data_IF_853381178736
#
_entry.id   IF_853381178736
#
_cell.length_a   1.000
_cell.length_b   1.000
_cell.length_c   1.000
_cell.angle_alpha   90.00
_cell.angle_beta   90.00
_cell.angle_gamma   90.00
#
_symmetry.space_group_name_H-M   'P 1'
#
loop_
_entity.id
_entity.type
_entity.pdbx_description
1 polymer ?
#
# COMPACT_ATOMS: atom_id res chain seq x y z
N UNK A 1 -4.77 -9.50 -24.45
CA UNK A 1 -5.87 -8.92 -23.27
C UNK A 1 -5.19 -9.34 -21.37
N UNK A 2 -5.26 -10.62 -21.45
CA UNK A 2 -5.67 -11.17 -20.31
C UNK A 2 -3.94 -11.29 -19.75
N UNK A 3 -3.10 -11.18 -20.33
CA UNK A 3 -1.69 -10.89 -20.17
C UNK A 3 -1.38 -9.56 -19.32
N UNK A 4 -1.76 -8.75 -20.45
CA UNK A 4 -1.54 -6.98 -20.35
C UNK A 4 -2.40 -6.70 -18.83
N UNK A 5 -3.35 -7.23 -18.26
CA UNK A 5 -4.58 -6.94 -17.11
C UNK A 5 -2.98 -7.48 -15.93
N UNK A 6 -3.06 -8.88 -15.83
CA UNK A 6 -1.87 -10.09 -15.31
C UNK A 6 -0.74 -8.62 -14.89
N UNK A 7 -0.15 -8.34 -16.13
CA UNK A 7 0.92 -6.92 -15.53
C UNK A 7 0.72 -6.07 -14.99
N UNK A 8 -0.64 -4.96 -15.61
CA UNK A 8 -0.85 -4.01 -14.81
C UNK A 8 -1.81 -4.45 -13.20
N UNK A 9 -1.86 -5.21 -12.88
CA UNK A 9 -2.49 -5.21 -11.78
C UNK A 9 -0.64 -5.70 -11.10
N UNK A 10 -0.06 -6.93 -11.51
CA UNK A 10 1.23 -7.12 -10.53
C UNK A 10 1.99 -6.28 -10.79
N UNK A 11 2.37 -5.17 -11.88
CA UNK A 11 2.69 -3.82 -11.65
C UNK A 11 2.14 -2.72 -10.15
N UNK A 12 1.01 -2.63 -10.14
CA UNK A 12 0.31 -1.91 -8.82
C UNK A 12 0.82 -2.86 -7.50
N UNK A 13 0.29 -4.31 -7.53
CA UNK A 13 0.75 -4.91 -6.09
C UNK A 13 2.00 -4.43 -5.90
N UNK A 14 2.99 -4.12 -6.78
CA UNK A 14 4.74 -4.11 -6.70
C UNK A 14 4.54 -2.37 -6.00
N UNK A 15 4.37 -1.77 -6.17
CA UNK A 15 4.44 -0.19 -5.49
C UNK A 15 3.49 -0.19 -4.37
N UNK A 16 2.89 -1.36 -3.79
CA UNK A 16 2.58 -1.45 -2.43
C UNK A 16 3.08 -2.38 -1.52
N UNK A 17 3.80 -3.78 -1.84
CA UNK A 17 4.25 -4.58 -1.87
C UNK A 17 5.92 -4.14 -1.26
N UNK A 18 6.21 -3.43 -2.12
CA UNK A 18 7.81 -3.01 -1.97
C UNK A 18 7.63 -1.04 -1.13
N UNK A 19 6.54 -0.96 -0.30
CA UNK A 19 6.23 0.69 -0.21
C UNK A 19 6.55 1.82 -0.39
N UNK A 20 6.60 1.62 -1.84
CA UNK A 20 6.98 2.48 -2.48
C UNK A 20 5.38 4.09 -2.79
N UNK A 21 4.40 2.91 -2.74
CA UNK A 21 3.20 3.54 -2.33
C UNK A 21 2.70 3.19 -1.02
N UNK A 22 2.08 4.15 0.14
CA UNK A 22 0.86 3.96 0.84
C UNK A 22 -0.49 3.67 0.36
N UNK A 23 -0.47 2.63 0.75
CA UNK A 23 -1.77 1.69 -0.10
C UNK A 23 -3.00 2.36 0.26
N UNK A 24 -3.05 2.63 1.84
CA UNK A 24 -4.29 3.46 1.90
C UNK A 24 -4.60 4.90 1.39
N UNK A 25 -3.63 5.58 1.28
CA UNK A 25 -3.77 6.89 0.86
C UNK A 25 -3.75 7.09 -0.93
N UNK A 26 -3.17 5.82 -1.09
CA UNK A 26 -3.19 6.15 -3.20
C UNK A 26 -4.50 5.53 -3.02
N UNK A 27 -5.32 5.01 -2.64
CA UNK A 27 -6.94 4.17 -2.50
C UNK A 27 -7.99 5.00 -2.34
N UNK A 28 -7.45 5.96 -1.56
CA UNK A 28 -8.26 7.07 -0.91
C UNK A 28 -7.99 8.37 -2.38
N UNK A 29 -7.05 8.46 -2.55
CA UNK A 29 -6.36 9.59 -4.03
C UNK A 29 -7.47 8.58 -5.65
N UNK A 30 -7.65 7.76 -5.90
CA UNK A 30 -8.37 6.99 -6.66
C UNK A 30 -9.58 7.19 -6.57
N UNK A 31 -10.33 6.93 -5.30
CA UNK A 31 -11.70 7.02 -5.55
C UNK A 31 -12.05 8.55 -5.43
N UNK A 32 -11.37 9.24 -5.79
CA UNK A 32 -11.56 11.10 -6.36
C UNK A 32 -11.42 11.46 -7.65
N UNK A 33 -11.31 10.23 -8.16
CA UNK A 33 -11.51 10.18 -9.84
C UNK A 33 -12.48 9.69 -10.07
N UNK A 34 -13.39 10.84 -10.57
CA UNK A 34 -14.92 10.16 -11.29
C UNK A 34 -15.22 10.56 -12.58
N UNK A 35 -16.07 10.67 -13.28
CA UNK A 35 -16.82 11.20 -14.24
C UNK A 35 -16.54 12.52 -14.46
N UNK A 36 -16.75 13.32 -12.93
CA UNK A 36 -16.86 14.54 -12.81
C UNK A 36 -15.32 15.38 -12.71
N UNK A 37 -14.36 14.51 -12.45
CA UNK A 37 -12.76 14.90 -12.82
C UNK A 37 -12.10 13.73 -12.86
N UNK A 38 -11.97 13.42 -14.09
CA UNK A 38 -11.31 12.76 -14.97
C UNK A 38 -9.85 13.27 -14.61
N UNK A 39 -8.85 11.76 -14.87
CA UNK A 39 -7.55 12.09 -14.81
C UNK A 39 -7.02 12.89 -13.59
N UNK A 40 -7.65 12.75 -12.42
CA UNK A 40 -7.39 13.24 -11.01
C UNK A 40 -6.25 12.93 -10.96
N UNK A 41 -5.52 11.83 -10.60
CA UNK A 41 -4.54 11.18 -10.32
C UNK A 41 -3.31 11.39 -11.01
N UNK A 42 -3.62 11.17 -12.55
CA UNK A 42 -2.28 11.91 -13.57
C UNK A 42 -1.89 13.33 -13.09
N UNK A 43 -3.12 13.74 -12.91
CA UNK A 43 -3.22 15.45 -12.50
C UNK A 43 -1.97 15.94 -11.26
N UNK A 44 -2.43 15.17 -10.01
CA UNK A 44 -1.70 15.21 -9.11
C UNK A 44 -0.53 14.99 -8.76
N UNK A 45 -0.42 13.35 -9.35
CA UNK A 45 1.07 13.07 -9.67
C UNK A 45 2.25 13.52 -10.65
N UNK A 46 1.48 14.54 -11.57
CA UNK A 46 2.60 15.30 -12.33
C UNK A 46 2.78 16.71 -11.57
N UNK A 47 1.63 17.16 -10.93
CA UNK A 47 2.37 18.41 -10.08
C UNK A 47 3.32 17.84 -8.65
N UNK A 48 2.95 16.86 -8.46
CA UNK A 48 4.24 16.43 -7.16
C UNK A 48 5.55 16.06 -8.06
N UNK A 49 5.50 15.37 -9.40
CA UNK A 49 6.78 15.35 -9.73
C UNK A 49 7.20 16.32 -10.16
N UNK A 50 6.75 17.54 -10.54
CA UNK A 50 7.14 18.66 -11.27
C UNK A 50 7.34 19.80 -9.99
N UNK A 51 6.98 19.47 -8.78
CA UNK A 51 7.85 20.47 -7.89
C UNK A 51 8.53 19.73 -6.76
N UNK A 52 8.45 18.39 -6.30
CA UNK A 52 9.63 17.59 -5.21
C UNK A 52 11.04 17.69 -6.24
N UNK A 53 11.19 17.67 -7.00
CA UNK A 53 12.64 17.76 -7.61
C UNK A 53 13.30 19.19 -6.84
N UNK A 54 12.21 20.48 -7.31
CA UNK A 54 12.74 21.88 -7.15
C UNK A 54 13.08 21.98 -5.79
N UNK A 55 12.54 21.14 -4.63
CA UNK A 55 12.60 21.52 -3.40
C UNK A 55 13.74 20.49 -2.86
N UNK A 56 13.90 19.63 -3.40
CA UNK A 56 14.96 18.09 -3.44
C UNK A 56 16.51 19.21 -3.57
N UNK A 57 16.20 20.58 -4.65
CA UNK A 57 17.65 20.95 -5.41
C UNK A 57 17.68 21.86 -4.27
N UNK A 58 16.82 22.55 -4.09
CA UNK A 58 16.89 23.79 -2.65
C UNK A 58 17.84 23.01 -1.38
N UNK A 59 17.28 21.85 -0.84
CA UNK A 59 17.57 20.96 0.14
C UNK A 59 19.41 21.03 -0.35
N UNK A 60 19.44 20.06 -1.35
CA UNK A 60 21.09 19.90 -1.29
C UNK A 60 22.04 21.10 -2.24
N UNK A 61 21.47 22.14 -2.46
CA UNK A 61 21.84 23.48 -2.32
C UNK A 61 22.35 24.17 -0.37
N UNK A 62 21.16 23.77 0.26
CA UNK A 62 21.28 24.23 1.86
C UNK A 62 22.59 23.80 2.39
N UNK A 63 22.80 22.57 2.15
CA UNK A 63 23.29 21.18 2.27
C UNK A 63 25.23 21.38 1.92
N UNK A 64 25.46 21.84 0.68
CA UNK A 64 26.61 22.51 0.04
C UNK A 64 27.30 23.85 0.57
N UNK A 65 27.67 23.59 1.85
CA UNK A 65 28.07 24.64 2.50
C UNK A 65 30.02 25.21 1.24
N UNK A 66 29.97 26.14 1.36
CA UNK A 66 31.28 26.58 1.08
C UNK A 66 31.72 26.67 2.31
N UNK A 67 33.53 27.43 1.90
CA UNK A 67 34.00 27.46 3.00
C UNK A 67 33.80 29.14 3.87
N UNK A 68 32.76 29.88 3.56
CA UNK A 68 32.15 30.96 4.00
C UNK A 68 30.87 30.66 4.60
N UNK A 69 30.08 29.76 4.39
CA UNK A 69 28.66 29.61 4.40
C UNK A 69 28.00 28.36 4.98
N UNK A 70 28.20 28.44 6.60
CA UNK A 70 27.48 27.53 7.58
C UNK A 70 26.69 26.86 6.94
N UNK A 71 25.80 25.42 6.97
CA UNK A 71 24.77 24.61 6.59
C UNK A 71 23.33 25.54 7.82
N UNK A 72 22.62 26.21 7.24
CA UNK A 72 21.17 26.94 7.70
C UNK A 72 19.77 25.99 8.26
N UNK A 73 20.16 24.66 9.15
CA UNK A 73 19.47 24.22 9.70
C UNK A 73 18.02 24.77 9.76
N UNK A 74 17.75 25.57 10.17
CA UNK A 74 16.51 25.90 10.13
C UNK A 74 15.70 26.38 8.22
N UNK A 75 16.25 26.73 7.82
CA UNK A 75 16.08 26.71 6.40
C UNK A 75 16.06 25.07 6.04
N UNK A 76 17.05 24.08 6.36
CA UNK A 76 17.09 22.98 5.77
C UNK A 76 15.55 22.11 6.22
N UNK A 77 14.97 22.12 7.43
CA UNK A 77 13.61 21.84 8.71
C UNK A 77 12.78 22.52 7.96
N UNK A 78 12.66 23.61 7.34
CA UNK A 78 11.44 24.17 6.65
C UNK A 78 11.16 23.34 4.75
N UNK A 79 12.26 22.89 4.39
CA UNK A 79 12.19 22.57 3.40
C UNK A 79 11.94 21.36 3.42
N UNK A 80 12.87 20.34 4.02
CA UNK A 80 12.45 18.87 4.36
C UNK A 80 10.63 18.61 4.89
N UNK A 81 10.35 19.48 5.76
CA UNK A 81 8.86 19.64 6.11
C UNK A 81 7.71 19.71 5.33
N UNK A 82 8.03 20.98 4.22
CA UNK A 82 7.57 20.90 2.66
C UNK A 82 7.53 19.30 2.13
N UNK A 83 8.45 19.00 2.08
CA UNK A 83 8.51 17.37 1.10
C UNK A 83 7.45 16.71 2.25
N UNK A 84 8.24 16.48 2.92
CA UNK A 84 7.48 15.87 3.97
C UNK A 84 5.62 15.81 3.78
N UNK A 85 4.93 17.39 3.45
CA UNK A 85 3.50 17.52 3.84
C UNK A 85 3.14 16.85 2.34
N UNK A 86 3.62 16.85 0.98
CA UNK A 86 3.70 16.81 -0.57
C UNK A 86 3.63 15.35 -0.89
N UNK A 87 4.66 14.56 0.22
CA UNK A 87 4.97 13.51 -0.01
C UNK A 87 3.81 12.07 0.61
N UNK A 88 3.19 13.35 2.00
CA UNK A 88 2.45 12.20 2.64
C UNK A 88 1.15 11.87 2.08
N UNK A 89 0.58 13.49 1.46
CA UNK A 89 -0.59 13.82 0.90
C UNK A 89 -0.67 12.98 -0.82
N UNK A 90 0.18 12.44 -1.03
CA UNK A 90 0.06 11.43 -2.51
C UNK A 90 0.71 10.17 -1.91
N UNK A 91 1.02 9.79 -0.84
CA UNK A 91 1.24 8.00 0.07
C UNK A 91 2.36 8.28 -0.91
N UNK A 92 3.25 8.65 -1.16
CA UNK A 92 4.95 8.58 -1.45
C UNK A 92 5.61 8.13 -0.46
N UNK A 93 5.44 6.90 0.18
CA UNK A 93 5.72 6.10 1.39
C UNK A 93 7.23 6.13 1.60
N UNK A 94 7.62 5.50 1.00
CA UNK A 94 9.52 5.37 0.87
C UNK A 94 10.27 6.75 0.86
N UNK A 95 9.72 7.18 0.30
CA UNK A 95 9.93 9.11 0.17
C UNK A 95 10.08 9.38 1.54
N UNK A 96 8.89 9.14 2.11
CA UNK A 96 8.47 10.13 3.24
C UNK A 96 9.54 9.52 4.55
N UNK A 97 9.55 8.18 4.65
CA UNK A 97 10.72 7.31 5.50
C UNK A 97 12.11 7.90 5.09
N UNK A 98 12.65 8.29 4.06
CA UNK A 98 13.77 8.76 3.72
C UNK A 98 13.80 10.75 4.62
N UNK A 99 12.68 11.05 3.97
CA UNK A 99 12.37 12.61 4.34
C UNK A 99 12.32 12.81 6.15
N UNK A 100 11.80 11.66 6.47
CA UNK A 100 11.81 11.94 8.16
C UNK A 100 13.03 11.31 8.67
N UNK A 101 13.81 10.46 8.31
CA UNK A 101 15.32 10.08 8.52
C UNK A 101 16.11 11.31 8.46
N UNK A 102 16.35 12.23 7.43
CA UNK A 102 16.97 13.45 6.92
C UNK A 102 16.65 14.72 8.29
N UNK A 103 14.65 14.79 8.05
CA UNK A 103 14.83 15.46 9.27
C UNK A 103 15.29 15.06 10.72
N UNK A 104 15.50 13.88 11.09
CA UNK A 104 16.06 13.50 12.39
C UNK A 104 17.53 13.80 12.40
N UNK A 105 18.59 13.80 10.96
CA UNK A 105 19.69 14.30 11.03
C UNK A 105 19.79 15.94 11.25
N UNK A 106 18.74 16.38 10.64
CA UNK A 106 18.64 17.95 10.69
C UNK A 106 18.48 18.49 12.14
N UNK A 107 17.63 17.60 12.62
CA UNK A 107 17.44 18.58 14.04
C UNK A 107 18.82 18.00 14.86
N UNK A 108 19.59 16.99 14.77
CA UNK A 108 20.65 17.29 15.29
C UNK A 108 21.79 17.55 14.82
N UNK A 109 21.91 18.36 14.35
CA UNK A 109 23.05 19.70 13.69
C UNK A 109 23.74 18.56 12.57
N UNK A 110 23.21 17.07 12.04
CA UNK A 110 24.38 16.35 11.21
C UNK A 110 24.27 16.57 9.90
N UNK A 111 25.36 17.13 9.67
CA UNK A 111 25.41 17.57 7.94
C UNK A 111 25.53 16.23 6.77
N UNK A 112 26.12 15.37 7.64
CA UNK A 112 26.85 14.31 7.00
C UNK A 112 25.77 12.80 6.32
N UNK A 113 24.91 12.93 8.10
CA UNK A 113 23.59 12.24 8.01
C UNK A 113 23.05 12.80 7.08
N UNK A 114 22.47 14.10 6.98
CA UNK A 114 21.70 14.74 6.39
C UNK A 114 22.16 14.77 4.71
N UNK A 115 23.30 14.61 4.31
CA UNK A 115 23.48 14.63 3.10
C UNK A 115 23.34 13.06 2.72
N UNK A 116 23.70 12.09 3.18
CA UNK A 116 23.49 10.47 3.03
C UNK A 116 21.53 10.37 3.15
N UNK A 117 20.76 10.44 4.06
CA UNK A 117 19.74 10.57 3.33
C UNK A 117 19.05 10.80 2.45
N UNK A 118 20.06 12.52 2.37
CA UNK A 118 19.31 13.19 0.78
C UNK A 118 19.40 12.47 -0.35
N UNK A 119 20.81 11.49 -0.45
CA UNK A 119 21.07 10.43 -1.56
C UNK A 119 19.90 9.53 -1.61
N UNK A 120 19.28 9.16 -0.63
CA UNK A 120 18.38 8.46 -0.37
C UNK A 120 17.63 8.64 -1.12
N UNK A 121 16.85 9.65 -0.29
CA UNK A 121 15.75 10.24 -0.74
C UNK A 121 15.37 10.73 -2.59
N UNK A 122 16.71 11.06 -3.14
CA UNK A 122 16.33 11.22 -4.42
C UNK A 122 16.33 9.71 -5.22
N UNK A 123 16.72 8.74 -4.63
CA UNK A 123 16.45 7.35 -5.75
C UNK A 123 14.83 6.80 -4.96
N UNK A 124 14.77 6.83 -3.82
CA UNK A 124 13.28 6.46 -3.64
C UNK A 124 12.44 7.15 -4.37
N UNK A 125 12.83 8.79 -4.69
CA UNK A 125 11.78 9.40 -5.58
C UNK A 125 11.90 9.46 -6.65
N UNK A 126 13.36 8.64 -7.54
CA UNK A 126 13.23 8.22 -8.89
C UNK A 126 12.85 7.20 -8.98
N UNK A 127 12.75 6.16 -8.11
CA UNK A 127 12.44 4.73 -8.21
C UNK A 127 10.63 4.75 -8.20
N UNK A 128 9.94 5.88 -7.22
CA UNK A 128 8.46 6.59 -7.51
C UNK A 128 8.00 7.03 -8.88
N UNK A 129 8.55 7.52 -9.29
CA UNK A 129 8.75 8.44 -10.66
C UNK A 129 8.44 7.51 -11.70
N UNK A 130 9.66 6.95 -12.10
CA UNK A 130 9.85 5.74 -13.41
C UNK A 130 8.27 4.55 -13.06
N UNK A 131 8.32 3.87 -11.84
CA UNK A 131 7.40 2.83 -11.49
C UNK A 131 5.83 3.37 -12.05
N UNK A 132 5.87 4.53 -10.60
CA UNK A 132 4.40 4.97 -11.42
C UNK A 132 4.08 5.26 -12.70
N UNK A 133 4.76 6.26 -13.03
CA UNK A 133 4.91 6.81 -14.65
C UNK A 133 4.35 5.62 -15.56
N UNK A 134 5.61 4.96 -15.63
CA UNK A 134 5.06 3.05 -16.12
C UNK A 134 3.35 2.57 -16.19
N UNK A 135 3.15 2.51 -14.51
CA UNK A 135 1.94 2.69 -14.40
C UNK A 135 0.85 2.98 -15.12
N UNK A 136 0.81 4.01 -14.78
CA UNK A 136 -0.33 5.29 -15.68
C UNK A 136 -0.02 4.46 -17.35
N UNK A 137 1.04 4.66 -17.58
CA UNK A 137 1.19 5.09 -19.16
C UNK A 137 0.69 3.27 -19.69
N UNK A 138 0.59 2.33 -18.74
CA UNK A 138 0.33 1.01 -19.27
C UNK A 138 -1.63 0.98 -18.66
N UNK A 139 -1.89 1.96 -18.28
CA UNK A 139 -3.28 1.95 -17.90
C UNK A 139 -4.01 2.87 -19.59
N UNK A 140 -3.46 4.02 -19.19
CA UNK A 140 -3.71 5.13 -20.46
C UNK A 140 -4.03 4.67 -21.96
N UNK A 141 -2.81 3.56 -22.67
CA UNK A 141 -2.54 3.24 -23.81
C UNK A 141 -3.76 2.29 -23.75
N UNK A 142 -4.17 1.61 -22.94
CA UNK A 142 -5.49 0.94 -23.34
C UNK A 142 -7.12 2.04 -23.27
N UNK A 143 -7.90 1.04 -24.61
CA UNK A 143 -9.54 2.16 -24.92
C UNK A 143 -10.05 2.37 -23.23
N UNK A 144 -10.51 3.32 -23.15
CA UNK A 144 -11.22 3.73 -22.14
C UNK A 144 -12.46 2.63 -21.67
N UNK A 145 -12.80 1.82 -22.23
CA UNK A 145 -13.40 0.62 -22.00
C UNK A 145 -13.03 -0.36 -21.08
N UNK A 146 -11.57 -0.58 -20.99
CA UNK A 146 -11.04 -1.52 -19.98
C UNK A 146 -10.60 -1.44 -18.75
N UNK A 147 -10.81 0.35 -18.53
CA UNK A 147 -10.30 1.11 -17.13
C UNK A 147 -11.45 1.04 -16.00
N UNK A 148 -12.80 1.15 -16.56
CA UNK A 148 -13.58 0.49 -15.53
C UNK A 148 -13.92 -1.10 -15.39
N UNK A 149 -13.12 -2.09 -16.33
CA UNK A 149 -13.26 -3.13 -15.86
C UNK A 149 -12.07 -3.97 -15.07
N UNK A 150 -11.00 -2.71 -14.68
CA UNK A 150 -10.05 -3.48 -14.33
C UNK A 150 -10.10 -2.92 -12.97
N UNK A 151 -10.44 -2.14 -12.88
CA UNK A 151 -10.89 -1.71 -11.32
C UNK A 151 -11.76 -2.44 -10.22
N UNK A 152 -12.41 -3.17 -10.80
CA UNK A 152 -13.59 -3.60 -10.01
C UNK A 152 -13.42 -4.63 -9.40
N UNK A 153 -12.78 -5.76 -10.49
CA UNK A 153 -12.76 -7.54 -10.18
C UNK A 153 -11.31 -7.61 -9.61
N UNK A 154 -10.89 -7.69 -10.09
CA UNK A 154 -9.16 -7.30 -10.28
C UNK A 154 -8.68 -6.55 -9.44
N UNK A 155 -9.08 -5.76 -8.96
CA UNK A 155 -8.80 -4.79 -7.62
C UNK A 155 -8.97 -5.47 -6.57
N UNK A 156 -10.10 -6.23 -6.45
CA UNK A 156 -10.40 -7.18 -5.32
C UNK A 156 -9.56 -7.97 -4.84
N UNK A 157 -9.46 -8.85 -6.21
CA UNK A 157 -8.65 -10.46 -6.26
C UNK A 157 -7.20 -9.91 -5.56
N UNK A 158 -6.77 -8.49 -6.04
CA UNK A 158 -5.36 -8.01 -5.84
C UNK A 158 -5.00 -8.30 -4.43
N UNK A 159 -6.38 -7.21 -3.73
CA UNK A 159 -6.17 -7.06 -2.25
C UNK A 159 -6.43 -8.04 -1.23
N UNK A 160 -7.20 -8.85 -1.90
CA UNK A 160 -7.42 -10.02 -1.19
C UNK A 160 -5.93 -11.01 -0.92
N UNK A 161 -5.68 -11.08 -2.16
CA UNK A 161 -4.54 -11.86 -2.54
C UNK A 161 -3.52 -11.86 -1.54
N UNK A 162 -2.52 -10.32 -1.29
CA UNK A 162 -2.07 -9.61 -0.86
C UNK A 162 -2.29 -9.27 0.77
N UNK A 163 -3.47 -9.74 1.16
CA UNK A 163 -3.49 -9.71 2.56
C UNK A 163 -3.59 -11.22 3.06
N UNK A 164 -4.28 -11.95 2.25
CA UNK A 164 -3.50 -13.52 2.90
C UNK A 164 -2.32 -14.11 2.48
N UNK A 165 -1.62 -12.95 1.62
CA UNK A 165 -0.07 -13.42 1.65
C UNK A 165 0.78 -12.84 2.81
N UNK A 166 0.41 -11.58 3.21
CA UNK A 166 0.98 -11.03 4.50
C UNK A 166 0.57 -11.74 5.69
N UNK A 167 -0.99 -12.02 5.79
CA UNK A 167 -1.40 -12.12 6.95
C UNK A 167 -0.65 -13.59 7.44
N UNK A 168 -0.60 -14.53 6.59
CA UNK A 168 -0.69 -15.85 6.95
C UNK A 168 0.33 -15.87 7.73
N UNK A 169 2.05 -14.89 7.80
CA UNK A 169 3.17 -15.22 8.52
C UNK A 169 2.73 -14.15 9.39
N UNK A 170 1.71 -13.49 10.13
CA UNK A 170 1.06 -12.94 11.67
C UNK A 170 0.69 -13.95 12.22
N UNK A 171 -0.19 -14.92 11.85
CA UNK A 171 -0.99 -16.34 12.40
C UNK A 171 0.30 -16.97 12.86
N UNK A 172 1.76 -16.94 12.19
CA UNK A 172 2.17 -18.23 12.38
C UNK A 172 2.69 -17.50 13.61
N UNK A 173 3.60 -16.10 13.58
CA UNK A 173 4.33 -15.55 14.81
C UNK A 173 3.12 -15.65 15.64
N UNK A 174 2.18 -15.12 16.03
CA UNK A 174 1.15 -14.92 17.25
C UNK A 174 0.89 -16.56 17.80
N UNK A 175 0.61 -17.62 16.93
CA UNK A 175 0.54 -18.85 17.24
C UNK A 175 1.92 -19.50 17.82
N UNK A 176 3.16 -19.03 17.97
CA UNK A 176 4.27 -19.09 18.48
C UNK A 176 4.26 -18.43 19.61
N UNK A 177 3.87 -17.25 19.45
CA UNK A 177 3.98 -16.22 20.89
C UNK A 177 2.94 -17.02 21.77
N UNK A 178 1.71 -17.47 21.11
CA UNK A 178 0.77 -18.04 22.02
C UNK A 178 1.40 -19.48 22.85
N UNK A 179 2.02 -20.59 22.33
CA UNK A 179 2.46 -21.83 22.42
C UNK A 179 3.87 -21.90 23.37
N UNK A 180 4.68 -20.54 23.49
CA UNK A 180 5.93 -20.64 24.16
C UNK A 180 5.66 -20.43 25.92
N UNK A 181 6.44 -20.60 26.50
CA UNK A 181 6.33 -20.90 28.10
C UNK A 181 6.57 -19.15 28.73
N UNK A 182 7.49 -18.32 27.49
CA UNK A 182 8.00 -17.25 28.20
C UNK A 182 6.87 -16.31 28.20
N UNK A 183 7.29 -15.11 28.89
CA UNK A 183 6.26 -14.37 28.83
C UNK A 183 5.74 -13.47 27.72
N UNK A 184 4.54 -13.71 27.65
CA UNK A 184 4.12 -12.67 26.61
C UNK A 184 4.66 -11.23 26.30
N UNK A 185 5.11 -10.48 24.91
CA UNK A 185 5.06 -9.10 24.56
C UNK A 185 3.72 -9.17 23.86
N UNK A 186 2.70 -8.40 24.76
CA UNK A 186 1.77 -7.69 24.56
C UNK A 186 1.63 -6.97 23.82
N UNK A 187 2.54 -5.74 23.62
CA UNK A 187 2.48 -5.08 22.58
C UNK A 187 2.43 -5.32 21.72
N UNK A 188 3.61 -6.38 20.80
CA UNK A 188 4.33 -7.12 19.83
C UNK A 188 3.13 -7.59 19.28
N UNK A 189 2.15 -8.60 20.16
CA UNK A 189 1.17 -9.24 20.49
C UNK A 189 -0.03 -8.59 19.56
N UNK A 190 -0.28 -7.28 20.19
CA UNK A 190 -1.30 -6.23 19.61
C UNK A 190 -0.99 -5.69 19.17
N UNK A 191 0.29 -5.81 18.15
CA UNK A 191 0.68 -5.06 16.94
C UNK A 191 0.28 -6.15 15.55
N UNK A 192 0.11 -7.33 15.95
CA UNK A 192 -0.57 -8.20 14.53
C UNK A 192 -1.34 -8.61 14.73
N UNK A 193 -2.25 -8.59 15.76
CA UNK A 193 -3.47 -9.22 15.64
C UNK A 193 -4.34 -7.52 15.36
N UNK A 194 -3.72 -6.33 15.21
CA UNK A 194 -4.29 -5.38 14.64
C UNK A 194 -4.28 -5.37 13.26
N UNK A 195 -3.13 -5.83 12.83
CA UNK A 195 -3.10 -5.99 11.32
C UNK A 195 -4.02 -7.05 10.91
N UNK A 196 -4.33 -8.27 11.03
CA UNK A 196 -4.84 -8.87 11.24
C UNK A 196 -6.58 -8.17 10.97
N UNK A 197 -6.75 -7.52 11.98
CA UNK A 197 -7.99 -6.82 11.56
C UNK A 197 -8.59 -6.06 10.57
N UNK A 198 -7.37 -5.90 9.37
CA UNK A 198 -7.58 -5.06 8.27
C UNK A 198 -8.34 -5.80 7.16
N UNK A 199 -8.96 -7.30 7.77
CA UNK A 199 -9.97 -7.70 6.58
C UNK A 199 -11.40 -7.45 6.78
N UNK A 200 -11.56 -6.25 8.12
CA UNK A 200 -12.87 -5.84 7.87
C UNK A 200 -12.94 -4.85 6.45
N UNK A 201 -12.03 -4.70 5.83
CA UNK A 201 -11.74 -3.58 4.07
C UNK A 201 -12.55 -4.63 3.72
N UNK A 202 -12.39 -6.24 3.51
CA UNK A 202 -13.50 -7.62 3.17
C UNK A 202 -14.81 -7.65 3.52
N UNK A 203 -15.49 -7.01 4.28
CA UNK A 203 -16.77 -6.95 5.12
C UNK A 203 -16.55 -8.38 5.90
N UNK A 204 -15.80 -8.83 6.41
CA UNK A 204 -15.37 -9.79 7.49
C UNK A 204 -15.48 -9.43 8.73
N UNK A 205 -16.95 -9.52 9.67
CA UNK A 205 -16.79 -8.77 10.58
C UNK A 205 -16.77 -9.51 11.84
N UNK A 206 -16.95 -11.04 11.12
CA UNK A 206 -16.50 -11.67 12.78
C UNK A 206 -14.97 -12.27 13.34
N UNK A 207 -13.78 -11.94 12.18
CA UNK A 207 -12.63 -11.90 12.73
C UNK A 207 -11.95 -10.81 13.66
N UNK A 208 -12.54 -9.85 13.59
CA UNK A 208 -12.20 -8.87 14.57
C UNK A 208 -12.40 -9.09 15.96
N UNK A 209 -14.32 -9.67 15.89
CA UNK A 209 -14.67 -10.17 16.92
C UNK A 209 -14.10 -11.12 17.42
N UNK A 210 -13.58 -12.50 17.13
CA UNK A 210 -12.54 -13.27 17.63
C UNK A 210 -11.30 -12.84 18.48
N UNK A 211 -10.29 -11.40 16.99
CA UNK A 211 -9.36 -11.03 17.62
C UNK A 211 -9.70 -10.36 18.62
N UNK A 212 -10.04 -9.93 18.89
CA UNK A 212 -10.50 -8.67 20.38
C UNK A 212 -10.74 -9.88 21.84
N UNK A 213 -11.62 -11.08 21.59
CA UNK A 213 -11.61 -12.02 22.64
C UNK A 213 -10.26 -12.70 22.97
N UNK A 214 -9.43 -12.78 21.88
CA UNK A 214 -7.72 -13.22 22.09
C UNK A 214 -7.08 -11.80 22.92
N UNK A 215 -7.25 -10.94 22.58
CA UNK A 215 -7.09 -9.75 23.32
C UNK A 215 -7.45 -9.74 24.93
N UNK A 216 -9.03 -9.62 25.12
CA UNK A 216 -9.76 -9.88 26.44
C UNK A 216 -8.98 -10.71 27.24
N UNK A 217 -8.55 -11.94 26.52
CA UNK A 217 -7.48 -13.14 27.58
C UNK A 217 -6.80 -13.07 27.56
N UNK A 218 -5.57 -12.84 27.04
CA UNK A 218 -4.32 -12.29 26.93
C UNK A 218 -4.50 -11.25 28.23
N UNK A 219 -5.08 -10.21 28.19
CA UNK A 219 -5.17 -8.92 29.41
C UNK A 219 -6.18 -9.35 30.58
N UNK A 220 -6.53 -10.81 30.67
CA UNK A 220 -6.88 -11.48 31.70
C UNK A 220 -5.72 -12.75 32.36
N UNK A 221 -4.79 -12.83 31.07
CA UNK A 221 -3.59 -13.16 31.88
C UNK A 221 -3.79 -15.33 31.58
N UNK A 222 -5.08 -15.38 31.01
CA UNK A 222 -6.07 -16.67 30.97
C UNK A 222 -4.79 -17.14 29.68
N UNK A 223 -4.01 -17.66 29.65
CA UNK A 223 -3.31 -18.57 28.70
C UNK A 223 -3.89 -19.66 27.62
N UNK A 224 -5.30 -20.32 28.44
CA UNK A 224 -6.06 -21.30 27.84
C UNK A 224 -6.80 -20.63 27.29
N UNK A 225 -7.58 -19.37 27.60
CA UNK A 225 -8.55 -18.78 26.61
C UNK A 225 -7.94 -18.11 25.74
N UNK A 226 -6.90 -17.73 25.75
CA UNK A 226 -6.04 -17.26 24.77
C UNK A 226 -5.81 -18.01 23.45
N UNK A 227 -5.68 -18.99 23.92
CA UNK A 227 -5.25 -19.96 22.48
C UNK A 227 -6.61 -20.90 22.49
N UNK A 228 -7.42 -20.78 23.27
CA UNK A 228 -9.10 -21.36 22.53
C UNK A 228 -9.56 -19.99 21.54
N UNK A 229 -9.57 -18.77 21.94
CA UNK A 229 -9.56 -17.86 20.78
C UNK A 229 -8.56 -17.67 19.85
N UNK A 230 -7.58 -17.94 19.86
CA UNK A 230 -6.83 -18.19 18.33
C UNK A 230 -7.12 -18.74 17.56
N UNK A 231 -7.59 -20.24 18.41
CA UNK A 231 -7.97 -21.19 17.21
C UNK A 231 -9.54 -21.22 16.41
N UNK A 232 -9.76 -19.99 16.91
CA UNK A 232 -11.08 -19.62 16.65
C UNK A 232 -11.23 -18.35 15.54
N UNK A 233 -9.69 -17.30 15.82
CA UNK A 233 -9.26 -16.43 14.90
C UNK A 233 -8.72 -17.26 13.47
N UNK A 234 -8.39 -18.53 13.36
CA UNK A 234 -7.76 -19.54 12.56
C UNK A 234 -9.04 -20.22 11.81
N UNK A 235 -9.91 -20.71 12.41
CA UNK A 235 -10.86 -21.45 11.81
C UNK A 235 -11.79 -19.83 10.93
N UNK A 236 -12.01 -18.85 11.35
CA UNK A 236 -12.88 -17.85 10.59
C UNK A 236 -11.74 -17.50 9.94
N UNK A 237 -10.83 -17.23 9.77
CA UNK A 237 -9.62 -16.89 8.77
C UNK A 237 -9.22 -17.84 7.64
N UNK A 238 -9.13 -19.00 7.64
CA UNK A 238 -9.69 -20.19 6.95
C UNK A 238 -10.91 -20.18 6.19
N UNK A 239 -11.96 -20.00 6.69
CA UNK A 239 -13.02 -20.02 6.00
C UNK A 239 -13.39 -18.34 5.57
N UNK A 240 -12.90 -17.33 5.57
CA UNK A 240 -13.03 -16.17 5.56
C UNK A 240 -11.83 -16.42 3.94
N UNK A 241 -11.09 -17.27 3.94
CA UNK A 241 -10.18 -17.28 2.85
C UNK A 241 -10.65 -18.18 1.42
N UNK A 242 -11.24 -19.12 2.21
CA UNK A 242 -12.10 -20.26 1.26
C UNK A 242 -12.93 -19.26 0.58
N UNK A 243 -14.16 -18.42 1.42
CA UNK A 243 -15.21 -17.98 0.79
C UNK A 243 -15.01 -16.52 -0.19
N UNK A 244 -13.64 -15.84 -0.40
CA UNK A 244 -13.01 -14.83 -1.17
C UNK A 244 -12.03 -15.29 -2.60
N UNK A 245 -11.38 -16.74 -2.00
CA UNK A 245 -10.86 -17.18 -3.47
C UNK A 245 -12.10 -17.75 -4.23
N UNK A 246 -13.35 -18.78 -4.00
CA UNK A 246 -14.25 -18.93 -4.26
C UNK A 246 -15.36 -17.50 -5.25
N UNK A 247 -15.16 -16.51 -4.43
CA UNK A 247 -15.20 -15.72 -5.27
C UNK A 247 -14.73 -14.78 -6.41
N UNK A 248 -13.65 -15.08 -6.14
CA UNK A 248 -12.41 -14.93 -7.01
C UNK A 248 -12.86 -15.47 -8.60
N UNK A 249 -13.06 -16.77 -7.96
CA UNK A 249 -13.10 -17.83 -9.11
C UNK A 249 -14.87 -17.99 -9.87
N UNK A 250 -15.46 -17.00 -9.19
CA UNK A 250 -16.98 -17.15 -9.83
C UNK A 250 -16.63 -15.78 -10.58
N UNK A 251 -15.86 -14.67 -9.84
CA UNK A 251 -15.50 -13.57 -10.76
C UNK A 251 -14.69 -13.91 -11.78
N UNK A 252 -14.03 -14.60 -12.50
CA UNK A 252 -13.31 -15.16 -13.24
C UNK A 252 -14.54 -16.03 -14.08
N UNK A 253 -15.13 -16.82 -14.16
CA UNK A 253 -16.18 -17.34 -14.62
C UNK A 253 -17.26 -16.38 -15.24
N UNK A 254 -17.58 -15.49 -14.64
CA UNK A 254 -18.76 -14.57 -14.97
C UNK A 254 -17.83 -13.56 -16.23
N UNK A 255 -16.49 -13.23 -15.81
CA UNK A 255 -16.04 -12.44 -16.94
C UNK A 255 -15.86 -13.44 -18.13
N UNK A 256 -15.26 -14.76 -18.34
CA UNK A 256 -15.46 -15.18 -19.35
C UNK A 256 -16.80 -15.67 -20.12
N UNK A 257 -17.76 -15.98 -19.60
CA UNK A 257 -19.08 -15.99 -19.91
C UNK A 257 -19.56 -14.77 -20.60
N UNK A 258 -19.31 -13.77 -20.12
CA UNK A 258 -19.54 -12.14 -21.11
C UNK A 258 -18.56 -12.00 -21.61
N UNK A 259 -17.94 -12.61 -22.35
CA UNK A 259 -17.20 -12.86 -23.27
C UNK A 259 -17.33 -13.27 -24.20
N UNK A 260 -17.79 -14.76 -24.36
CA UNK A 260 -18.44 -15.30 -25.36
C UNK A 260 -20.21 -14.47 -25.28
N UNK A 261 -20.39 -14.40 -24.83
CA UNK A 261 -22.38 -14.06 -25.70
C UNK A 261 -21.80 -12.78 -26.29
N UNK A 262 -20.64 -11.81 -26.18
CA UNK A 262 -20.33 -10.87 -27.25
C UNK A 262 -19.81 -11.45 -28.56
N UNK A 263 -18.87 -12.24 -28.38
CA UNK A 263 -18.55 -12.76 -29.73
C UNK A 263 -19.53 -13.17 -30.88
N UNK A 264 -20.81 -13.88 -29.98
CA UNK A 264 -22.23 -14.51 -30.70
C UNK A 264 -22.69 -13.75 -31.65
N UNK A 265 -22.79 -12.25 -30.52
CA UNK A 265 -23.94 -11.15 -31.48
C UNK A 265 -22.80 -10.59 -32.80
N UNK A 266 -21.86 -10.92 -33.25
CA UNK A 266 -20.99 -9.54 -33.97
C UNK A 266 -20.79 -10.80 -35.16
N UNK A 267 -21.67 -11.82 -35.41
CA UNK A 267 -21.99 -12.85 -36.28
C UNK A 267 -23.09 -12.77 -37.01
N UNK A 268 -23.77 -12.05 -38.12
CA UNK A 268 -24.77 -12.14 -38.72
C UNK A 268 -24.96 -10.58 -39.84
N UNK A 269 -24.07 -10.39 -40.56
CA UNK A 269 -24.46 -9.49 -40.98
C UNK A 269 -23.67 -10.09 -42.67
N UNK A 270 -24.04 -11.01 -43.41
CA UNK A 270 -24.16 -11.42 -44.67
C UNK A 270 -25.37 -11.03 -45.16
N UNK A 271 -25.85 -10.49 -46.01
CA UNK A 271 -26.81 -10.68 -47.71
C UNK A 271 -27.41 -9.58 -47.63
#
# INVERSE_FOLDING_TARGET
>A
MELLKQQIATARLSLFSEEILDMGQFMQLEQLEDKDNPNFLETLFSLYFDDAPKVIATIEQILMPSEEVLVDFNKLDIKLHRLKGSSASVGANKVLKSVNKALECCKKGDVEGCKAEVEILKEDYNALKNRLQAYLQQILNDEFSLVEEIFTPYFVETIIIVYFDDSSKYIDIIEQALMEEAPLDLAKLDEFLNLLKRCSRFGAQRLPIEINKVLECCNANDKEGSKAAFQMVKEEYTTLKDRLDAYIELTHRAQIAGLSKRSSAGGSSTI
#
